data_IF_268489269225
#
_entry.id   IF_268489269225
#
_cell.length_a   1.000
_cell.length_b   1.000
_cell.length_c   1.000
_cell.angle_alpha   90.00
_cell.angle_beta   90.00
_cell.angle_gamma   90.00
#
_symmetry.space_group_name_H-M   'P 1'
#
loop_
_entity.id
_entity.type
_entity.pdbx_description
1 polymer ?
#
# COMPACT_ATOMS: atom_id res chain seq x y z
N UNK A 1 26.28 1.49 1.42
CA UNK A 1 25.49 -0.19 1.81
C UNK A 1 24.50 0.44 2.34
N UNK A 2 23.07 0.43 1.41
CA UNK A 2 22.03 -0.18 1.90
C UNK A 2 21.61 -0.94 1.49
N UNK A 3 20.80 -1.97 2.48
CA UNK A 3 20.35 -3.65 1.95
C UNK A 3 18.73 -3.18 2.50
N UNK A 4 18.10 -4.27 1.26
CA UNK A 4 17.76 -5.50 1.03
C UNK A 4 16.67 -5.91 1.67
N UNK A 5 15.00 -4.81 1.47
CA UNK A 5 13.49 -5.17 1.92
C UNK A 5 13.00 -4.40 0.57
N UNK A 6 12.40 -5.57 -0.28
CA UNK A 6 11.22 -5.06 -1.35
C UNK A 6 10.30 -5.42 -0.41
N UNK A 7 9.11 -4.24 -0.32
CA UNK A 7 8.20 -3.86 0.30
C UNK A 7 6.75 -3.75 -1.14
N UNK A 8 5.85 -4.83 -1.22
CA UNK A 8 4.80 -4.82 -2.16
C UNK A 8 3.86 -4.67 -1.80
N UNK A 9 2.89 -3.77 -1.82
CA UNK A 9 1.51 -3.74 -1.44
C UNK A 9 0.55 -3.67 -2.84
N UNK A 10 -0.33 -4.61 -1.84
CA UNK A 10 -1.84 -4.87 -3.15
C UNK A 10 -2.91 -4.20 -2.42
N UNK A 11 -3.56 -3.61 -3.36
CA UNK A 11 -4.78 -2.95 -2.51
C UNK A 11 -6.09 -3.53 -3.62
N UNK A 12 -6.73 -4.17 -2.76
CA UNK A 12 -8.54 -4.99 -3.26
C UNK A 12 -9.23 -3.86 -3.66
N UNK A 13 -9.39 -2.48 -2.87
CA UNK A 13 -10.33 -1.31 -3.74
C UNK A 13 -9.89 -0.17 -3.36
N UNK A 14 -10.16 0.70 -4.17
CA UNK A 14 -10.09 1.91 -4.09
C UNK A 14 -11.47 2.45 -3.82
N UNK A 15 -12.14 3.54 -3.19
CA UNK A 15 -13.12 3.76 -3.55
C UNK A 15 -13.02 5.75 -3.82
N UNK A 16 -14.18 6.23 -4.45
CA UNK A 16 -14.07 7.32 -4.78
C UNK A 16 -13.32 8.68 -3.34
N UNK A 17 -13.39 8.34 -2.60
CA UNK A 17 -13.00 9.21 -1.63
C UNK A 17 -11.77 8.94 -1.29
N UNK A 18 -10.79 7.95 -1.52
CA UNK A 18 -9.71 7.77 -1.46
C UNK A 18 -9.48 6.92 -0.23
N UNK A 19 -10.53 5.83 -0.38
CA UNK A 19 -10.27 5.30 1.17
C UNK A 19 -9.82 4.18 0.32
N UNK A 20 -8.37 3.14 1.04
CA UNK A 20 -7.90 1.43 0.28
C UNK A 20 -8.60 0.75 1.50
N UNK A 21 -9.35 -0.26 0.60
CA UNK A 21 -10.17 -1.63 1.43
C UNK A 21 -9.35 -2.49 0.97
N UNK A 22 -9.06 -3.73 2.25
CA UNK A 22 -8.03 -4.72 2.22
C UNK A 22 -6.73 -4.55 1.30
N UNK A 23 -6.08 -3.69 2.30
CA UNK A 23 -4.64 -3.35 2.10
C UNK A 23 -3.74 -4.66 2.40
N UNK A 24 -2.89 -5.16 1.59
CA UNK A 24 -1.47 -6.45 1.39
C UNK A 24 -0.35 -5.82 1.56
N UNK A 25 0.87 -5.79 2.07
CA UNK A 25 1.56 -5.24 2.28
C UNK A 25 2.88 -6.48 2.74
N UNK A 26 3.59 -6.89 1.72
CA UNK A 26 4.24 -8.23 1.69
C UNK A 26 5.71 -7.64 1.59
N UNK A 27 6.76 -7.76 2.54
CA UNK A 27 7.99 -7.45 2.62
C UNK A 27 8.89 -9.22 2.67
N UNK A 28 9.87 -8.99 1.43
CA UNK A 28 10.64 -9.89 1.39
C UNK A 28 12.39 -9.50 1.88
N UNK A 29 12.70 -10.62 2.22
CA UNK A 29 14.20 -10.51 2.42
C UNK A 29 14.90 -10.80 1.20
N UNK A 30 16.52 -10.47 1.06
CA UNK A 30 17.10 -10.46 0.17
C UNK A 30 17.69 -11.50 -0.90
N UNK A 31 16.94 -12.60 -0.40
CA UNK A 31 16.47 -13.87 -0.95
C UNK A 31 15.19 -14.16 -2.04
N UNK A 32 14.77 -12.88 -1.55
CA UNK A 32 12.64 -13.08 -1.84
C UNK A 32 12.20 -13.60 -1.38
N UNK A 33 12.48 -14.35 0.04
CA UNK A 33 11.71 -14.69 0.91
C UNK A 33 10.52 -14.13 1.39
N UNK A 34 9.39 -14.41 1.41
CA UNK A 34 8.61 -13.56 2.16
C UNK A 34 8.93 -13.59 3.95
N UNK A 35 9.28 -12.64 4.41
CA UNK A 35 9.35 -12.39 5.78
C UNK A 35 8.49 -11.65 6.67
N UNK A 36 7.27 -11.21 6.19
CA UNK A 36 6.37 -10.18 6.83
C UNK A 36 5.08 -10.20 5.83
N UNK A 37 3.77 -10.57 6.54
CA UNK A 37 2.53 -10.36 5.82
C UNK A 37 2.15 -9.36 6.67
N UNK A 38 1.74 -8.15 5.95
CA UNK A 38 0.81 -7.34 6.57
C UNK A 38 -0.60 -7.34 6.18
N UNK A 39 -1.98 -7.36 6.53
CA UNK A 39 -2.96 -6.96 6.00
C UNK A 39 -3.61 -5.71 6.99
N UNK A 40 -4.44 -4.91 6.95
CA UNK A 40 -5.22 -3.65 6.86
C UNK A 40 -6.56 -3.93 6.24
N UNK A 41 -7.77 -4.24 6.90
CA UNK A 41 -8.95 -3.60 6.20
C UNK A 41 -9.32 -2.54 5.99
N UNK A 42 -8.98 -1.23 6.14
CA UNK A 42 -9.51 -0.47 5.43
C UNK A 42 -7.54 0.78 5.83
N UNK A 43 -7.69 1.34 4.45
CA UNK A 43 -6.47 2.50 4.83
C UNK A 43 -6.95 3.85 4.89
N UNK A 44 -6.66 5.25 5.25
CA UNK A 44 -7.49 6.39 5.81
C UNK A 44 -5.99 7.35 5.69
N UNK A 45 -6.21 8.11 4.62
CA UNK A 45 -5.13 9.27 4.52
C UNK A 45 -5.17 10.18 5.36
N UNK A 46 -4.38 10.64 6.15
CA UNK A 46 -4.23 12.15 7.02
C UNK A 46 -3.61 12.88 6.50
N UNK A 47 -4.14 13.88 6.30
CA UNK A 47 -3.67 15.35 5.65
C UNK A 47 -2.59 16.03 6.67
N UNK A 48 -2.64 15.86 8.08
CA UNK A 48 -2.11 16.56 9.00
C UNK A 48 -0.82 15.70 9.20
N UNK A 49 -1.11 14.31 8.99
CA UNK A 49 0.78 13.77 9.16
C UNK A 49 0.92 13.23 7.66
N UNK A 50 0.21 13.42 6.78
CA UNK A 50 1.04 13.09 5.31
C UNK A 50 1.28 12.01 5.23
N UNK A 51 0.35 10.65 5.99
CA UNK A 51 0.53 9.52 6.09
C UNK A 51 -0.95 8.93 5.67
N UNK A 52 -0.75 7.22 5.59
CA UNK A 52 -1.97 6.80 5.79
C UNK A 52 -1.59 5.66 7.33
N UNK A 53 -3.03 6.48 7.69
CA UNK A 53 -3.81 5.18 8.77
C UNK A 53 -4.44 3.74 8.86
N UNK A 54 -3.65 2.56 8.97
CA UNK A 54 -4.22 1.83 8.81
C UNK A 54 -5.24 1.21 9.62
N UNK A 55 -6.61 0.61 9.42
CA UNK A 55 -6.93 0.41 10.45
C UNK A 55 -7.39 -1.47 10.33
N UNK A 56 -7.87 -2.10 11.41
CA UNK A 56 -7.56 -3.19 11.90
C UNK A 56 -7.10 -4.19 10.88
N UNK A 57 -5.35 -3.92 11.92
CA UNK A 57 -4.15 -4.01 11.34
C UNK A 57 -4.16 -5.76 11.89
N UNK A 58 -3.49 -6.62 10.81
CA UNK A 58 -2.87 -8.28 11.17
C UNK A 58 -1.35 -7.92 11.12
N UNK A 59 -0.48 -8.16 11.49
CA UNK A 59 1.14 -8.54 11.37
C UNK A 59 1.54 -9.79 11.52
N UNK A 60 1.55 -10.34 10.47
CA UNK A 60 2.72 -11.39 10.52
C UNK A 60 3.98 -12.02 10.32
N UNK A 61 4.81 -12.05 10.87
CA UNK A 61 5.96 -12.50 10.83
C UNK A 61 6.31 -13.26 10.69
N UNK A 62 7.11 -14.23 9.86
CA UNK A 62 7.39 -15.13 9.27
C UNK A 62 9.03 -16.00 9.28
N UNK A 63 9.20 -16.82 9.91
CA UNK A 63 10.40 -17.28 10.04
C UNK A 63 10.38 -18.62 10.01
N UNK A 64 11.64 -19.47 10.20
CA UNK A 64 11.83 -20.74 9.48
C UNK A 64 11.16 -21.24 10.12
N UNK A 65 10.62 -21.50 11.23
CA UNK A 65 9.67 -22.67 12.01
C UNK A 65 8.18 -22.28 12.63
N UNK A 66 8.70 -20.87 13.03
CA UNK A 66 7.27 -20.03 13.12
C UNK A 66 6.91 -18.51 12.95
N UNK A 67 5.46 -18.68 12.95
CA UNK A 67 4.48 -16.91 12.15
C UNK A 67 4.34 -16.97 13.61
N UNK A 68 4.89 -15.71 13.81
CA UNK A 68 3.84 -14.39 15.24
C UNK A 68 3.31 -13.82 14.38
N UNK A 69 1.67 -13.18 14.59
CA UNK A 69 1.31 -12.64 14.39
C UNK A 69 0.85 -11.33 15.75
N UNK A 70 0.94 -10.44 15.49
CA UNK A 70 0.28 -8.91 16.14
C UNK A 70 -1.05 -8.37 15.52
N UNK A 71 -2.13 -8.33 16.70
CA UNK A 71 -3.16 -7.00 15.91
C UNK A 71 -3.33 -5.90 16.30
N UNK A 72 -3.61 -5.15 15.75
CA UNK A 72 -3.68 -3.41 16.03
C UNK A 72 -4.59 -3.03 15.31
N UNK A 73 -5.53 -2.05 16.00
CA UNK A 73 -6.78 -1.12 16.13
C UNK A 73 -5.65 -0.21 15.18
N UNK A 74 -5.17 0.57 15.03
CA UNK A 74 -4.58 1.63 13.91
C UNK A 74 -3.10 1.02 13.93
N UNK A 75 -2.21 1.33 12.34
CA UNK A 75 -1.43 2.09 12.49
C UNK A 75 -0.53 2.92 11.75
N UNK A 76 0.17 3.98 11.65
CA UNK A 76 0.65 4.71 10.70
C UNK A 76 1.49 4.17 9.55
N UNK A 77 1.57 4.10 8.08
CA UNK A 77 2.09 3.25 7.40
C UNK A 77 2.71 4.40 6.55
N UNK A 78 4.26 4.22 6.57
CA UNK A 78 4.86 4.96 5.74
C UNK A 78 5.46 4.37 4.55
N UNK A 79 4.75 4.96 3.61
CA UNK A 79 4.73 4.53 2.03
C UNK A 79 5.12 6.02 1.09
N UNK A 80 5.48 5.84 -0.09
CA UNK A 80 5.74 6.65 -1.14
C UNK A 80 3.94 6.83 -1.57
N UNK A 81 2.91 5.56 -1.75
CA UNK A 81 1.81 5.53 -2.01
C UNK A 81 0.95 7.19 -1.34
N UNK A 82 0.76 7.67 -2.74
CA UNK A 82 -0.21 9.01 -1.82
C UNK A 82 -1.28 8.96 -2.72
N UNK A 83 -2.32 9.51 -2.56
CA UNK A 83 -3.89 9.88 -3.15
C UNK A 83 -3.35 10.43 -4.62
N UNK A 84 -2.87 10.99 -4.48
CA UNK A 84 -2.65 11.78 -5.93
C UNK A 84 -1.77 10.55 -7.09
N UNK A 85 -0.95 9.60 -6.28
CA UNK A 85 -0.71 8.47 -6.90
C UNK A 85 -1.57 7.44 -7.25
N UNK A 86 -2.73 7.41 -6.50
CA UNK A 86 -3.59 5.95 -6.89
C UNK A 86 -4.54 6.68 -7.90
N UNK A 87 -4.92 8.41 -7.83
CA UNK A 87 -6.00 8.82 -8.73
C UNK A 87 -5.39 8.63 -9.73
N UNK A 88 -4.34 8.83 -10.57
CA UNK A 88 -3.88 8.15 -11.81
C UNK A 88 -4.08 6.93 -11.96
N UNK A 89 -4.44 5.70 -11.24
CA UNK A 89 -4.25 4.54 -11.77
C UNK A 89 -6.21 4.33 -11.19
N UNK A 90 -6.11 4.93 -10.56
CA UNK A 90 -8.04 4.45 -10.24
C UNK A 90 -8.81 5.41 -11.50
N UNK A 91 -8.58 6.13 -12.33
CA UNK A 91 -9.62 6.28 -13.44
C UNK A 91 -8.87 5.69 -14.38
N UNK A 92 -10.85 4.70 -14.64
CA UNK A 92 -10.61 3.52 -16.07
C UNK A 92 -10.24 4.94 -17.22
N UNK A 93 -9.56 4.34 -18.16
CA UNK A 93 -9.44 4.99 -19.35
C UNK A 93 -10.23 5.43 -20.50
N UNK A 94 -11.74 5.67 -20.09
CA UNK A 94 -13.03 6.20 -20.41
C UNK A 94 -13.66 7.53 -20.32
N UNK A 95 -12.78 8.32 -19.88
CA UNK A 95 -13.00 9.74 -19.80
C UNK A 95 -12.05 10.81 -19.49
N UNK A 96 -10.93 10.38 -20.54
CA UNK A 96 -9.76 11.78 -20.70
C UNK A 96 -9.88 11.59 -22.03
N UNK A 97 -10.14 13.06 -22.47
CA UNK A 97 -10.03 13.48 -24.01
C UNK A 97 -8.36 13.51 -23.59
N UNK A 98 -7.93 13.71 -25.12
CA UNK A 98 -6.57 13.35 -25.75
C UNK A 98 -5.78 14.26 -24.96
N UNK A 99 -6.16 15.47 -24.89
CA UNK A 99 -4.99 16.19 -23.52
C UNK A 99 -4.68 15.85 -22.14
N UNK A 100 -5.45 14.48 -22.18
CA UNK A 100 -4.70 13.96 -20.50
C UNK A 100 -3.73 13.31 -20.63
N UNK A 101 -3.89 12.65 -21.95
CA UNK A 101 -2.76 11.46 -22.44
C UNK A 101 -1.09 12.24 -22.38
N UNK A 102 -0.84 13.19 -22.65
CA UNK A 102 0.20 13.92 -23.23
C UNK A 102 1.02 13.71 -21.38
N UNK A 103 0.43 14.17 -20.46
CA UNK A 103 0.92 14.32 -19.29
C UNK A 103 1.37 12.52 -18.73
N UNK A 104 0.89 11.40 -19.09
CA UNK A 104 0.98 10.14 -18.54
C UNK A 104 2.39 9.93 -19.60
N UNK A 105 2.83 9.71 -20.92
CA UNK A 105 3.45 9.24 -21.17
C UNK A 105 5.24 10.04 -21.11
N UNK A 106 5.61 11.06 -20.28
CA UNK A 106 6.45 11.08 -19.93
C UNK A 106 7.25 10.74 -18.39
N UNK A 107 7.55 9.60 -17.80
CA UNK A 107 8.09 8.93 -17.33
C UNK A 107 9.22 7.89 -17.72
#
# INVERSE_FOLDING_TARGET
MGKGWSTFCFVRRVTDNVKLNDVYIYTFDDNRNLTQLKHANQATYSLEENKWKLHQVNDSTIQKETITTINRLTESWETNLTPDKLGAVSLRPTSLSISGLYEYIHF
#
